data_IF_345781792794
#
_entry.id   IF_345781792794
#
_cell.length_a   1.000
_cell.length_b   1.000
_cell.length_c   1.000
_cell.angle_alpha   90.00
_cell.angle_beta   90.00
_cell.angle_gamma   90.00
#
_symmetry.space_group_name_H-M   'P 1'
#
loop_
_entity.id
_entity.type
_entity.pdbx_description
1 polymer ?
#
# COMPACT_ATOMS: atom_id res chain seq x y z
N UNK A 1 -15.72 -18.82 5.83
CA UNK A 1 -14.91 -19.07 7.43
C UNK A 1 -13.53 -18.95 6.40
N UNK A 2 -13.42 -20.04 5.97
CA UNK A 2 -12.52 -20.90 5.47
C UNK A 2 -11.02 -19.66 4.76
N UNK A 3 -11.94 -18.96 3.61
CA UNK A 3 -11.54 -18.06 3.16
C UNK A 3 -10.89 -16.75 3.97
N UNK A 4 -11.61 -16.91 4.94
CA UNK A 4 -11.23 -15.40 5.75
C UNK A 4 -10.46 -15.33 6.66
N UNK A 5 -10.14 -16.57 6.92
CA UNK A 5 -8.85 -17.04 7.88
C UNK A 5 -7.21 -17.17 6.79
N UNK A 6 -7.92 -17.45 5.57
CA UNK A 6 -6.61 -17.64 4.93
C UNK A 6 -6.43 -16.42 4.46
N UNK A 7 -7.16 -15.01 4.27
CA UNK A 7 -6.76 -13.85 4.06
C UNK A 7 -6.00 -13.07 5.40
N UNK A 8 -6.67 -13.36 6.69
CA UNK A 8 -6.21 -13.20 7.62
C UNK A 8 -4.46 -13.37 8.03
N UNK A 9 -4.63 -14.67 7.67
CA UNK A 9 -3.00 -15.03 7.43
C UNK A 9 -2.04 -14.31 6.76
N UNK A 10 -2.44 -13.88 5.14
CA UNK A 10 -1.93 -13.16 4.63
C UNK A 10 -1.55 -11.76 4.50
N UNK A 11 -2.64 -11.32 5.57
CA UNK A 11 -2.64 -9.64 6.51
C UNK A 11 -1.51 -9.83 7.61
N UNK A 12 -1.30 -10.79 7.86
CA UNK A 12 -0.65 -10.66 8.88
C UNK A 12 1.20 -11.33 8.55
N UNK A 13 1.08 -11.96 7.23
CA UNK A 13 2.15 -12.17 7.02
C UNK A 13 3.11 -10.77 5.76
N UNK A 14 1.70 -10.30 5.66
CA UNK A 14 2.36 -9.13 4.88
C UNK A 14 3.28 -7.82 5.77
N UNK A 15 1.97 -7.86 7.09
CA UNK A 15 2.67 -7.05 7.65
C UNK A 15 4.41 -7.18 8.78
N UNK A 16 4.48 -8.74 8.69
CA UNK A 16 5.96 -8.52 8.99
C UNK A 16 6.69 -8.19 7.82
N UNK A 17 6.30 -8.54 6.79
CA UNK A 17 7.49 -8.43 4.75
C UNK A 17 7.46 -7.05 4.99
N UNK A 18 6.81 -6.33 4.98
CA UNK A 18 6.89 -4.24 5.42
C UNK A 18 7.09 -4.00 6.52
N UNK A 19 7.11 -4.55 7.69
CA UNK A 19 7.84 -4.11 8.68
C UNK A 19 9.59 -4.41 8.81
N UNK A 20 9.97 -5.58 7.91
CA UNK A 20 10.99 -6.13 7.36
C UNK A 20 11.40 -4.67 6.34
N UNK A 21 10.76 -4.25 5.34
CA UNK A 21 11.13 -3.82 4.36
C UNK A 21 11.51 -2.04 5.34
N UNK A 22 10.36 -1.94 5.72
CA UNK A 22 10.77 -0.35 6.46
C UNK A 22 11.89 -0.48 7.32
N UNK A 23 12.45 -1.54 8.16
CA UNK A 23 13.59 -1.52 8.40
C UNK A 23 15.08 -1.16 7.61
N UNK A 24 14.75 -1.79 6.36
CA UNK A 24 15.81 -1.85 5.66
C UNK A 24 15.97 -0.02 4.83
N UNK A 25 14.45 0.78 4.61
CA UNK A 25 14.64 1.88 5.10
C UNK A 25 15.28 2.96 5.54
N UNK A 26 15.03 2.45 6.85
CA UNK A 26 15.21 2.97 7.62
C UNK A 26 16.98 3.21 8.09
N UNK A 27 17.82 1.97 7.74
CA UNK A 27 19.46 1.65 7.47
C UNK A 27 19.70 2.27 6.53
N UNK A 28 19.01 2.76 5.46
CA UNK A 28 19.43 3.49 4.34
C UNK A 28 19.97 2.45 2.98
N UNK A 29 19.37 1.58 3.44
CA UNK A 29 19.46 0.38 2.02
C UNK A 29 18.18 0.27 1.02
N UNK A 30 18.24 0.99 0.28
CA UNK A 30 17.07 1.77 -0.41
C UNK A 30 17.15 0.21 -1.42
N UNK A 31 18.07 -0.16 -1.77
CA UNK A 31 18.24 -1.16 -2.94
C UNK A 31 17.72 -2.53 -2.24
N UNK A 32 17.99 -2.81 -1.64
CA UNK A 32 17.70 -4.45 -1.10
C UNK A 32 15.72 -3.69 -0.67
N UNK A 33 15.80 -3.00 -0.17
CA UNK A 33 14.41 -2.33 0.22
C UNK A 33 13.21 -2.56 -0.99
N UNK A 34 13.58 -1.93 -2.34
CA UNK A 34 13.02 -1.93 -3.30
C UNK A 34 13.25 -3.24 -4.43
N UNK A 35 14.03 -4.20 -4.07
CA UNK A 35 13.67 -5.36 -4.32
C UNK A 35 12.68 -5.99 -3.26
N UNK A 36 12.81 -6.21 -2.22
CA UNK A 36 11.82 -6.89 -1.94
C UNK A 36 10.34 -6.51 -1.98
N UNK A 37 10.15 -5.48 -2.20
CA UNK A 37 8.92 -4.48 -2.76
C UNK A 37 8.36 -5.35 -3.91
N UNK A 38 9.45 -5.05 -4.61
CA UNK A 38 9.14 -5.84 -5.96
C UNK A 38 8.49 -7.48 -5.70
N UNK A 39 9.13 -8.34 -5.01
CA UNK A 39 9.35 -9.70 -4.46
C UNK A 39 8.27 -9.94 -4.07
N UNK A 40 7.46 -9.07 -3.19
CA UNK A 40 6.14 -8.90 -2.29
C UNK A 40 5.11 -8.90 -3.26
N UNK A 41 5.31 -7.80 -4.24
CA UNK A 41 4.25 -7.47 -5.31
C UNK A 41 3.79 -8.59 -6.19
N UNK A 42 4.62 -9.53 -6.28
CA UNK A 42 4.88 -10.16 -7.37
C UNK A 42 4.05 -11.76 -6.84
N UNK A 43 4.73 -11.68 -5.45
CA UNK A 43 4.74 -13.11 -5.19
C UNK A 43 3.13 -12.76 -4.26
N UNK A 44 2.48 -12.03 -4.27
CA UNK A 44 1.08 -11.63 -3.96
C UNK A 44 -0.21 -11.12 -4.69
N UNK A 45 0.68 -10.53 -5.30
CA UNK A 45 -0.30 -10.00 -6.89
C UNK A 45 -0.34 -10.44 -8.15
N UNK A 46 0.95 -11.08 -7.92
CA UNK A 46 0.83 -11.57 -9.51
C UNK A 46 1.57 -10.48 -10.72
N UNK A 47 2.17 -9.45 -10.56
CA UNK A 47 2.15 -8.37 -10.60
C UNK A 47 3.17 -7.66 -10.19
N UNK A 48 3.74 -6.71 -11.31
CA UNK A 48 5.17 -6.59 -10.55
C UNK A 48 4.74 -4.18 -10.39
N UNK A 49 5.63 -4.04 -9.70
CA UNK A 49 5.05 -2.60 -8.90
C UNK A 49 5.05 -1.60 -10.84
N UNK A 50 5.76 -1.72 -11.41
CA UNK A 50 5.63 -0.73 -12.73
C UNK A 50 3.52 -0.63 -13.16
N UNK A 51 3.39 -1.85 -13.38
CA UNK A 51 1.96 -2.16 -13.55
C UNK A 51 0.78 -1.71 -12.46
N UNK A 52 0.98 -1.69 -11.63
CA UNK A 52 0.20 -0.48 -10.44
C UNK A 52 0.96 0.70 -10.19
N UNK A 53 2.10 1.16 -10.95
CA UNK A 53 2.57 2.45 -10.87
C UNK A 53 1.59 3.22 -11.95
N UNK A 54 1.08 2.50 -12.95
CA UNK A 54 1.13 3.24 -14.21
C UNK A 54 -0.59 3.73 -13.93
N UNK A 55 -0.93 2.92 -13.02
CA UNK A 55 -2.95 3.29 -12.78
C UNK A 55 -3.00 4.47 -12.21
N UNK A 56 -3.43 5.50 -12.68
CA UNK A 56 -3.71 6.63 -12.53
C UNK A 56 -4.77 6.66 -10.74
N UNK A 57 -4.78 7.78 -10.21
CA UNK A 57 -4.89 7.42 -8.53
C UNK A 57 -6.62 7.64 -8.55
N UNK A 58 -7.14 8.15 -9.34
CA UNK A 58 -8.52 8.44 -9.81
C UNK A 58 -9.19 6.92 -10.76
N UNK A 59 -8.87 6.28 -10.98
CA UNK A 59 -9.20 5.13 -11.74
C UNK A 59 -9.06 3.90 -11.24
N UNK A 60 -8.02 4.01 -10.18
CA UNK A 60 -7.68 2.78 -9.09
C UNK A 60 -8.38 2.17 -9.04
N UNK A 61 -8.95 2.32 -7.93
CA UNK A 61 -10.40 0.99 -7.07
C UNK A 61 -10.92 0.29 -8.85
N UNK A 62 -11.80 1.52 -9.69
CA UNK A 62 -12.73 0.71 -10.37
C UNK A 62 -11.81 -0.16 -11.35
N UNK A 63 -10.63 0.62 -11.75
CA UNK A 63 -9.90 -1.00 -12.54
C UNK A 63 -9.57 -2.14 -12.09
N UNK A 64 -8.88 -1.60 -10.73
CA UNK A 64 -8.49 -3.05 -10.18
C UNK A 64 -9.85 -4.14 -9.66
N UNK A 65 -11.08 -3.44 -9.06
CA UNK A 65 -12.37 -3.78 -9.24
C UNK A 65 -12.74 -5.07 -10.39
N UNK A 66 -12.91 -3.98 -11.42
CA UNK A 66 -14.10 -4.29 -12.59
C UNK A 66 -12.75 -5.10 -13.71
N UNK A 67 -11.68 -4.45 -13.63
CA UNK A 67 -10.81 -4.95 -15.10
C UNK A 67 -10.03 -6.16 -14.22
N UNK A 68 -9.37 -6.08 -12.90
CA UNK A 68 -8.45 -7.34 -12.63
C UNK A 68 -9.27 -8.52 -11.21
N UNK A 69 -10.33 -7.78 -11.59
CA UNK A 69 -11.17 -8.59 -10.15
C UNK A 69 -10.78 -9.11 -8.20
N UNK A 70 -10.10 -7.49 -8.24
CA UNK A 70 -9.76 -7.75 -7.48
C UNK A 70 -10.19 -7.95 -5.84
N UNK A 71 -10.15 -9.04 -4.88
CA UNK A 71 -11.17 -8.42 -3.63
C UNK A 71 -10.58 -7.84 -2.58
N UNK A 72 -11.20 -7.55 -1.22
CA UNK A 72 -10.81 -6.69 -0.10
C UNK A 72 -9.46 -6.84 0.06
N UNK A 73 -9.36 -8.54 0.42
CA UNK A 73 -7.77 -8.54 0.81
C UNK A 73 -6.41 -8.26 -0.34
N UNK A 74 -6.95 -8.51 -1.62
CA UNK A 74 -6.27 -8.04 -2.74
C UNK A 74 -5.89 -6.00 -2.36
N UNK A 75 -6.74 -5.44 -2.35
CA UNK A 75 -6.76 -4.27 -2.39
C UNK A 75 -6.00 -3.70 -1.28
N UNK A 76 -6.04 -4.53 0.03
CA UNK A 76 -5.47 -4.16 1.20
C UNK A 76 -4.09 -4.86 1.43
N UNK A 77 -3.29 -5.37 0.70
CA UNK A 77 -2.44 -5.62 0.49
C UNK A 77 -1.71 -4.56 -0.54
N UNK A 78 -2.62 -4.37 -1.79
CA UNK A 78 -2.10 -3.21 -2.49
C UNK A 78 -2.07 -1.42 -1.26
N UNK A 79 -2.61 -1.66 -0.67
CA UNK A 79 -2.58 -0.33 -0.17
C UNK A 79 -1.36 -0.36 0.90
N UNK A 80 -1.51 -1.67 1.34
CA UNK A 80 0.28 -1.59 2.42
C UNK A 80 1.00 -1.23 1.65
N UNK A 81 1.27 -2.19 0.29
CA UNK A 81 2.31 -2.05 -0.33
C UNK A 81 3.01 -0.25 -0.80
N UNK A 82 1.83 0.16 -1.25
CA UNK A 82 1.99 1.53 -1.44
C UNK A 82 2.49 2.47 -0.50
N UNK A 83 1.51 2.25 1.03
CA UNK A 83 2.36 2.71 1.94
C UNK A 83 3.81 2.64 1.95
N UNK A 84 4.24 1.42 1.79
CA UNK A 84 5.57 1.36 2.35
C UNK A 84 6.27 1.55 0.84
N UNK A 85 5.56 1.70 -0.09
CA UNK A 85 6.39 2.60 -1.56
C UNK A 85 6.33 4.01 -1.11
N UNK A 86 5.72 4.90 -0.52
CA UNK A 86 5.32 5.87 -0.22
C UNK A 86 6.93 6.13 1.17
N UNK A 87 6.81 5.62 1.88
CA UNK A 87 8.02 5.29 3.03
C UNK A 87 9.08 5.25 2.16
N UNK A 88 9.86 4.62 1.13
CA UNK A 88 10.98 4.79 0.67
C UNK A 88 10.92 5.97 -0.25
N UNK A 89 10.25 6.57 -1.05
CA UNK A 89 10.15 7.58 -1.75
C UNK A 89 10.42 8.97 -0.61
N UNK A 90 9.76 8.86 0.29
CA UNK A 90 10.20 9.56 1.30
C UNK A 90 11.72 9.96 2.02
N UNK A 91 11.93 8.75 2.18
CA UNK A 91 13.35 8.32 2.35
C UNK A 91 14.79 8.93 1.46
N UNK A 92 13.97 9.16 0.22
CA UNK A 92 15.09 8.99 -1.07
C UNK A 92 14.50 10.49 -1.37
N UNK A 93 14.15 11.25 -0.50
CA UNK A 93 13.74 12.62 -1.19
C UNK A 93 13.02 13.01 -2.30
N UNK A 94 12.10 12.06 -2.74
CA UNK A 94 11.28 11.90 -4.01
C UNK A 94 10.41 12.66 -3.13
N UNK A 95 9.95 14.21 -3.21
CA UNK A 95 8.52 14.22 -2.76
C UNK A 95 7.14 13.98 -4.04
N UNK A 96 7.37 13.90 -5.14
CA UNK A 96 5.98 14.06 -6.21
C UNK A 96 5.98 12.20 -5.68
N UNK A 97 6.75 11.69 -5.75
CA UNK A 97 6.59 10.11 -5.74
C UNK A 97 5.74 9.63 -4.22
N UNK A 98 6.54 10.13 -3.63
CA UNK A 98 5.85 10.35 -1.76
C UNK A 98 4.33 10.65 -2.01
N UNK A 99 3.72 11.90 -2.58
CA UNK A 99 2.83 12.21 -2.76
C UNK A 99 1.81 11.51 -3.35
N UNK A 100 2.35 10.77 -4.75
CA UNK A 100 1.53 9.85 -5.48
C UNK A 100 1.20 8.53 -4.31
N UNK A 101 2.14 8.20 -3.96
CA UNK A 101 2.04 6.57 -3.57
C UNK A 101 1.05 7.06 -1.97
N UNK A 102 0.64 7.75 -1.36
CA UNK A 102 0.42 7.91 -0.48
C UNK A 102 -1.21 8.31 -0.83
N UNK A 103 -1.66 9.60 -1.96
CA UNK A 103 -2.94 9.55 -2.05
C UNK A 103 -3.08 7.81 -2.69
N UNK A 104 -2.71 7.23 -3.50
CA UNK A 104 -2.95 5.94 -3.93
C UNK A 104 -3.24 4.59 -2.49
N UNK A 105 -2.55 4.79 -1.66
CA UNK A 105 -2.39 3.88 -0.53
C UNK A 105 -3.84 4.55 0.18
N UNK A 106 -3.88 6.33 0.82
CA UNK A 106 -5.17 6.41 0.99
C UNK A 106 -6.51 5.81 0.29
N UNK A 107 -6.56 6.31 -0.98
CA UNK A 107 -7.88 5.82 -1.79
C UNK A 107 -7.83 4.61 -1.23
N UNK A 108 -6.92 3.50 -1.42
CA UNK A 108 -7.11 1.66 -1.47
C UNK A 108 -7.58 1.68 0.21
N UNK A 109 -7.28 2.60 1.23
CA UNK A 109 -7.89 2.46 2.78
C UNK A 109 -9.09 2.67 3.34
N UNK A 110 -9.17 4.02 2.60
CA UNK A 110 -10.69 4.39 2.31
C UNK A 110 -11.56 3.85 1.94
N UNK A 111 -11.37 3.45 0.67
CA UNK A 111 -12.28 2.58 -0.24
C UNK A 111 -13.18 1.58 0.89
N UNK A 112 -11.60 0.49 1.21
CA UNK A 112 -12.18 -0.90 2.22
C UNK A 112 -12.75 -0.28 3.42
N UNK A 113 -12.43 0.83 3.45
CA UNK A 113 -13.35 1.25 5.16
C UNK A 113 -14.64 1.51 5.03
N UNK A 114 -15.14 2.20 3.65
CA UNK A 114 -16.51 2.52 3.15
C UNK A 114 -17.10 1.21 2.40
N UNK A 115 -16.88 0.72 1.78
CA UNK A 115 -17.46 -0.58 1.02
C UNK A 115 -17.45 -1.30 1.68
N UNK A 116 -16.39 -2.04 2.49
CA UNK A 116 -16.58 -3.01 2.90
C UNK A 116 -16.66 -3.23 4.80
N UNK A 117 -17.05 -2.20 4.99
CA UNK A 117 -17.25 -1.40 6.74
C UNK A 117 -16.30 -2.38 7.39
N UNK A 118 -15.48 -2.52 7.09
CA UNK A 118 -14.69 -3.99 8.53
C UNK A 118 -14.13 -2.50 9.35
N UNK A 119 -13.79 -2.90 10.48
CA UNK A 119 -13.15 -2.06 11.54
C UNK A 119 -11.81 -2.66 11.78
N UNK A 120 -10.96 -1.82 11.51
CA UNK A 120 -9.55 -1.89 11.61
C UNK A 120 -8.55 -0.82 12.57
N UNK A 121 -8.29 -0.93 13.70
CA UNK A 121 -7.65 0.67 14.41
C UNK A 121 -6.58 0.43 13.73
N UNK A 122 -5.80 -0.51 12.89
CA UNK A 122 -4.64 -0.12 12.45
C UNK A 122 -4.68 0.49 11.00
N UNK A 123 -5.80 0.61 10.43
CA UNK A 123 -6.32 1.06 8.75
C UNK A 123 -6.63 2.75 9.49
N UNK A 124 -7.38 2.77 10.45
CA UNK A 124 -7.51 3.97 11.09
C UNK A 124 -6.23 4.92 11.29
N UNK A 125 -5.71 4.73 12.00
CA UNK A 125 -4.40 5.56 12.30
C UNK A 125 -3.79 5.27 11.14
N UNK A 126 -3.15 4.55 10.03
CA UNK A 126 -2.55 4.62 8.89
C UNK A 126 -3.41 5.87 7.92
N UNK A 127 -4.85 5.85 8.07
CA UNK A 127 -5.53 6.74 7.24
C UNK A 127 -4.74 8.20 7.81
N UNK A 128 -5.11 8.12 9.13
CA UNK A 128 -5.15 9.43 9.96
C UNK A 128 -3.09 10.39 9.70
N UNK A 129 -2.32 9.23 9.99
CA UNK A 129 -0.84 9.48 9.37
C UNK A 129 -0.80 10.23 8.00
N UNK A 130 -1.41 8.80 7.05
CA UNK A 130 -1.29 9.88 5.46
C UNK A 130 -1.74 10.99 5.14
N UNK A 131 -2.88 10.98 5.81
CA UNK A 131 -3.61 12.60 5.33
C UNK A 131 -3.01 13.34 6.08
N UNK A 132 -2.30 12.82 6.91
CA UNK A 132 -1.33 14.29 7.59
C UNK A 132 -0.06 14.48 6.64
N UNK A 133 0.49 13.56 6.16
CA UNK A 133 1.55 13.72 5.18
C UNK A 133 0.86 14.21 4.17
N UNK A 134 0.29 13.87 3.32
CA UNK A 134 -0.13 14.53 2.64
C UNK A 134 -0.74 16.12 2.46
N UNK A 135 -0.83 16.73 3.69
CA UNK A 135 -1.14 17.85 4.22
C UNK A 135 0.57 18.30 4.12
N UNK A 136 1.15 17.71 4.81
CA UNK A 136 2.74 18.61 4.59
C UNK A 136 3.33 18.61 3.16
N UNK A 137 3.44 17.53 2.74
CA UNK A 137 3.70 17.72 1.01
C UNK A 137 3.49 18.63 0.16
N UNK A 138 1.85 19.15 0.56
CA UNK A 138 1.29 20.16 -0.45
C UNK A 138 1.46 21.55 0.27
N UNK A 139 2.21 21.38 0.93
CA UNK A 139 3.15 22.33 1.65
C UNK A 139 1.68 23.23 2.59
N UNK A 140 0.72 22.69 2.95
CA UNK A 140 -0.57 23.60 3.72
C UNK A 140 -0.09 23.43 5.16
#
# INVERSE_FOLDING_TARGET
>A
MYQKDYILRMIEMLGKMIAGILGLIKKGDFEQAENKLEDVYFSMLKEDSAFFRDIAVDELTDKLLHWHNYTNGNLEVLAELFYAEAELRLAKDDKPGTLEYSQKSLRLFEFIDTEYKTYSRERIDKIAAIKERIKTLEGV
#
